data_IF_709958722626
#
_entry.id   IF_709958722626
#
_cell.length_a   1.000
_cell.length_b   1.000
_cell.length_c   1.000
_cell.angle_alpha   90.00
_cell.angle_beta   90.00
_cell.angle_gamma   90.00
#
_symmetry.space_group_name_H-M   'P 1'
#
loop_
_entity.id
_entity.type
_entity.pdbx_description
1 polymer ?
#
# COMPACT_ATOMS: atom_id res chain seq x y z
N UNK A 1 -4.50 -10.57 -2.78
CA UNK A 1 -4.97 -9.04 -3.03
C UNK A 1 -4.20 -8.56 -1.22
N UNK A 2 -4.14 -7.24 -1.07
CA UNK A 2 -4.10 -6.21 -0.21
C UNK A 2 -5.37 -5.43 0.58
N UNK A 3 -5.78 -5.49 1.88
CA UNK A 3 -6.47 -5.10 1.82
C UNK A 3 -6.31 -3.53 3.29
N UNK A 4 -5.36 -3.73 3.31
CA UNK A 4 -4.65 -3.40 4.74
C UNK A 4 -3.27 -2.50 4.04
N UNK A 5 -2.87 -1.10 4.20
CA UNK A 5 -1.65 -0.72 4.10
C UNK A 5 -0.56 -1.19 4.93
N UNK A 6 -0.57 -1.51 5.90
CA UNK A 6 0.16 -2.51 7.28
C UNK A 6 0.09 -3.88 6.34
N UNK A 7 1.30 -4.96 6.28
CA UNK A 7 1.25 -6.08 5.82
C UNK A 7 1.05 -6.45 7.18
N UNK A 8 -0.05 -7.96 7.05
CA UNK A 8 -0.66 -8.92 8.24
C UNK A 8 0.57 -9.67 9.05
N UNK A 9 1.53 -9.79 8.41
CA UNK A 9 3.03 -9.99 9.27
C UNK A 9 3.56 -9.43 9.78
N UNK A 10 3.12 -8.08 9.90
CA UNK A 10 3.64 -7.09 10.95
C UNK A 10 4.04 -7.47 12.08
N UNK A 11 4.60 -7.39 13.35
CA UNK A 11 4.78 -7.99 14.65
C UNK A 11 3.64 -7.09 15.16
N UNK A 12 3.49 -7.26 16.45
CA UNK A 12 2.19 -6.73 16.70
C UNK A 12 0.80 -6.44 16.21
N UNK A 13 0.94 -6.40 15.37
CA UNK A 13 -0.23 -5.51 14.03
C UNK A 13 -1.41 -7.25 14.04
N UNK A 14 -2.89 -7.09 14.21
CA UNK A 14 -4.18 -7.79 13.87
C UNK A 14 -4.52 -6.97 13.66
N UNK A 15 -4.92 -7.01 11.92
CA UNK A 15 -6.04 -6.53 11.20
C UNK A 15 -7.41 -6.48 11.16
N UNK A 16 -8.33 -6.16 11.16
CA UNK A 16 -9.79 -6.30 11.55
C UNK A 16 -9.85 -6.51 9.79
N UNK A 17 -11.07 -7.23 9.87
CA UNK A 17 -11.24 -7.64 8.55
C UNK A 17 -12.13 -6.40 7.60
N UNK A 18 -11.57 -5.82 6.81
CA UNK A 18 -11.89 -4.88 6.08
C UNK A 18 -13.61 -5.07 5.36
N UNK A 19 -14.46 -3.82 5.78
CA UNK A 19 -15.58 -4.02 5.19
C UNK A 19 -15.47 -4.10 3.44
N UNK A 20 -14.65 -3.96 2.50
CA UNK A 20 -14.06 -4.54 1.81
C UNK A 20 -14.27 -5.48 1.14
N UNK A 21 -13.64 -6.56 2.06
CA UNK A 21 -13.52 -7.74 1.79
C UNK A 21 -15.04 -8.50 2.08
N UNK A 22 -15.92 -7.78 3.06
CA UNK A 22 -17.15 -8.89 3.11
C UNK A 22 -18.04 -8.19 1.92
N UNK A 23 -17.90 -7.27 1.06
CA UNK A 23 -18.94 -6.87 -0.07
C UNK A 23 -18.44 -7.84 -1.28
N UNK A 24 -19.40 -7.98 -2.26
CA UNK A 24 -19.60 -8.47 -3.53
C UNK A 24 -18.17 -7.92 -4.37
N UNK A 25 -17.84 -8.34 -5.49
CA UNK A 25 -17.12 -7.33 -6.43
C UNK A 25 -18.32 -6.54 -7.18
N UNK A 26 -19.62 -6.80 -7.19
CA UNK A 26 -20.98 -6.23 -8.25
C UNK A 26 -21.38 -5.04 -7.19
N UNK A 27 -21.73 -5.53 -5.62
CA UNK A 27 -21.54 -4.15 -4.64
C UNK A 27 -20.47 -2.93 -5.04
N UNK A 28 -19.27 -3.67 -5.00
CA UNK A 28 -18.39 -2.29 -5.15
C UNK A 28 -17.87 -1.96 -6.37
N UNK A 29 -18.34 -2.15 -7.71
CA UNK A 29 -18.90 -1.86 -8.97
C UNK A 29 -19.75 -0.89 -9.25
N UNK A 30 -20.96 -0.76 -7.85
CA UNK A 30 -22.09 0.14 -8.30
C UNK A 30 -21.93 0.95 -6.94
N UNK A 31 -20.94 0.75 -6.14
CA UNK A 31 -20.70 1.72 -5.21
C UNK A 31 -19.70 2.89 -6.02
N UNK A 32 -18.68 2.31 -6.92
CA UNK A 32 -17.75 3.41 -7.37
C UNK A 32 -18.37 3.83 -8.72
N UNK A 33 -19.40 3.27 -9.23
CA UNK A 33 -20.20 4.26 -9.64
C UNK A 33 -21.23 5.09 -9.79
N UNK A 34 -21.46 4.50 -8.86
CA UNK A 34 -22.40 6.26 -7.67
C UNK A 34 -21.13 7.62 -7.29
N UNK A 35 -20.08 6.85 -6.75
CA UNK A 35 -19.35 7.76 -6.45
C UNK A 35 -19.02 8.62 -7.57
N UNK A 36 -18.09 7.92 -8.41
CA UNK A 36 -17.96 8.28 -9.93
C UNK A 36 -19.11 9.41 -10.40
N UNK A 37 -20.97 9.26 -10.27
CA UNK A 37 -21.58 9.94 -10.48
C UNK A 37 -21.75 11.20 -9.72
N UNK A 38 -21.85 11.26 -8.54
CA UNK A 38 -21.79 12.26 -7.42
C UNK A 38 -20.70 13.23 -7.66
N UNK A 39 -19.33 12.37 -7.90
CA UNK A 39 -18.44 13.26 -8.71
C UNK A 39 -18.32 14.18 -9.53
N UNK A 40 -20.26 13.89 -10.07
CA UNK A 40 -19.85 15.28 -11.74
C UNK A 40 -18.83 14.36 -13.26
N UNK A 41 -18.80 12.98 -13.10
CA UNK A 41 -18.69 11.66 -13.71
C UNK A 41 -19.13 10.70 -14.39
N UNK A 42 -19.22 10.24 -15.50
CA UNK A 42 -20.31 9.59 -16.23
C UNK A 42 -19.82 9.24 -17.58
N UNK A 43 -21.33 8.36 -18.36
CA UNK A 43 -20.81 8.34 -19.76
C UNK A 43 -20.42 9.04 -21.00
N UNK A 44 -21.02 10.58 -20.36
CA UNK A 44 -20.79 11.62 -21.14
C UNK A 44 -19.80 12.62 -20.83
N UNK A 45 -19.54 12.51 -19.76
CA UNK A 45 -18.45 13.64 -19.02
C UNK A 45 -17.58 12.13 -18.16
N UNK A 46 -16.36 11.24 -19.31
CA UNK A 46 -15.26 10.14 -18.38
C UNK A 46 -14.68 10.73 -17.47
N UNK A 47 -14.21 10.27 -16.63
CA UNK A 47 -13.25 10.35 -15.33
C UNK A 47 -11.88 10.46 -16.58
N UNK A 48 -10.92 11.63 -16.33
CA UNK A 48 -9.38 11.17 -17.68
C UNK A 48 -8.45 11.47 -16.72
N UNK A 49 -7.21 10.72 -16.27
CA UNK A 49 -6.64 10.73 -15.72
C UNK A 49 -5.13 9.93 -15.86
N UNK A 50 -3.94 10.49 -15.47
CA UNK A 50 -3.40 9.70 -15.86
C UNK A 50 -2.05 8.89 -14.45
N UNK A 51 -2.07 7.27 -14.94
CA UNK A 51 -1.30 6.12 -13.93
C UNK A 51 0.34 6.07 -13.92
N UNK A 52 0.88 7.21 -13.07
CA UNK A 52 2.54 7.10 -13.47
C UNK A 52 3.06 5.32 -12.80
N UNK A 53 3.98 4.81 -13.13
CA UNK A 53 4.68 4.03 -12.58
C UNK A 53 6.43 4.19 -12.91
N UNK A 54 6.91 3.60 -12.38
CA UNK A 54 8.63 3.38 -13.10
C UNK A 54 8.95 2.17 -13.63
N UNK A 55 9.56 2.17 -14.61
CA UNK A 55 10.13 1.53 -15.39
C UNK A 55 10.37 -0.30 -14.92
N UNK A 56 9.61 -0.96 -14.99
CA UNK A 56 9.48 -2.38 -14.83
C UNK A 56 8.46 -3.07 -14.99
N UNK A 57 9.03 -4.40 -15.67
CA UNK A 57 7.65 -5.14 -16.55
C UNK A 57 6.64 -5.82 -15.74
N UNK A 58 6.81 -5.69 -14.17
CA UNK A 58 5.77 -6.40 -13.74
C UNK A 58 4.95 -5.03 -13.21
N UNK A 59 5.76 -3.82 -12.93
CA UNK A 59 4.70 -2.76 -12.57
C UNK A 59 3.99 -2.52 -13.73
N UNK A 60 4.67 -2.30 -15.25
CA UNK A 60 3.71 -1.97 -16.17
C UNK A 60 2.26 -2.91 -16.81
N UNK A 61 2.72 -4.70 -16.15
CA UNK A 61 1.81 -5.35 -16.41
C UNK A 61 0.44 -5.02 -15.25
N UNK A 62 1.10 -4.55 -14.30
CA UNK A 62 -0.36 -4.25 -12.81
C UNK A 62 -0.97 -2.93 -13.71
N UNK A 63 -0.19 -1.97 -13.84
CA UNK A 63 -0.93 -0.53 -14.77
C UNK A 63 -1.20 -1.00 -15.57
N UNK A 64 -1.51 -1.31 -16.30
CA UNK A 64 -2.31 -1.94 -17.82
C UNK A 64 -3.63 -2.76 -17.12
N UNK A 65 -3.36 -3.72 -16.57
CA UNK A 65 -4.26 -4.41 -15.58
C UNK A 65 -5.54 -3.45 -14.82
N UNK A 66 -4.95 -2.67 -14.09
CA UNK A 66 -5.96 -1.72 -13.59
C UNK A 66 -6.68 -0.90 -14.39
N UNK A 67 -5.89 -0.48 -15.29
CA UNK A 67 -6.22 0.94 -16.51
C UNK A 67 -7.47 -0.03 -17.02
N UNK A 68 -7.17 -1.17 -17.82
CA UNK A 68 -7.82 -2.22 -18.42
C UNK A 68 -9.58 -2.21 -17.50
N UNK A 69 -9.30 -2.80 -15.99
CA UNK A 69 -10.30 -2.96 -15.57
C UNK A 69 -11.12 -1.59 -15.19
N UNK A 70 -10.88 -0.32 -14.45
CA UNK A 70 -11.10 0.95 -14.50
C UNK A 70 -12.15 1.29 -15.64
N UNK A 71 -11.20 1.12 -17.18
CA UNK A 71 -11.83 1.38 -18.45
C UNK A 71 -13.21 0.85 -18.53
N UNK A 72 -13.45 -0.70 -18.29
CA UNK A 72 -14.28 -1.48 -18.46
C UNK A 72 -15.27 -1.40 -17.63
N UNK A 73 -14.80 -1.45 -15.97
CA UNK A 73 -16.19 -1.11 -14.87
C UNK A 73 -16.62 0.20 -14.62
N UNK A 74 -15.94 0.92 -14.96
CA UNK A 74 -16.02 2.57 -14.78
C UNK A 74 -16.45 3.52 -15.58
N UNK A 75 -15.57 2.89 -16.57
CA UNK A 75 -15.56 3.86 -18.03
C UNK A 75 -14.40 4.72 -18.08
N UNK A 76 -13.38 5.11 -17.02
CA UNK A 76 -12.25 5.92 -16.49
C UNK A 76 -11.01 5.57 -17.79
N UNK A 77 -10.95 7.51 -18.59
CA UNK A 77 -9.85 6.78 -19.53
C UNK A 77 -8.24 7.33 -18.91
N UNK A 78 -7.98 5.84 -18.56
CA UNK A 78 -6.42 5.91 -18.34
C UNK A 78 -5.34 6.20 -19.01
N UNK A 79 -4.63 6.69 -19.01
CA UNK A 79 -3.17 7.30 -19.75
C UNK A 79 -2.27 6.79 -18.69
N UNK A 80 -1.46 5.92 -19.28
CA UNK A 80 -0.75 4.90 -18.58
C UNK A 80 0.74 6.17 -19.35
N UNK A 81 1.47 5.86 -17.92
CA UNK A 81 3.33 6.89 -18.50
C UNK A 81 4.32 6.17 -17.42
N UNK A 82 5.09 5.50 -18.56
CA UNK A 82 5.99 5.25 -17.56
C UNK A 82 7.40 5.95 -17.34
N UNK A 83 8.29 5.90 -16.56
CA UNK A 83 9.25 6.85 -16.33
C UNK A 83 10.13 6.18 -15.78
N UNK A 84 11.61 6.20 -15.99
CA UNK A 84 12.71 5.89 -15.22
C UNK A 84 12.86 6.13 -14.03
N UNK A 85 13.99 5.65 -13.07
CA UNK A 85 13.46 5.70 -11.78
C UNK A 85 13.82 6.95 -11.23
N UNK A 86 14.95 7.49 -11.54
CA UNK A 86 15.40 9.23 -11.07
C UNK A 86 14.37 10.30 -11.33
N UNK A 87 13.59 10.09 -12.75
CA UNK A 87 12.32 11.09 -13.21
C UNK A 87 10.80 10.58 -12.42
N UNK A 88 10.92 9.28 -12.10
CA UNK A 88 9.44 8.98 -11.80
C UNK A 88 9.72 9.30 -9.91
N UNK A 89 10.86 9.16 -9.71
CA UNK A 89 11.20 10.07 -7.56
C UNK A 89 10.67 11.19 -8.02
N UNK A 90 11.45 12.26 -8.96
CA UNK A 90 11.52 13.65 -9.12
C UNK A 90 10.21 13.67 -9.26
N UNK A 91 9.18 12.79 -10.44
CA UNK A 91 7.65 13.59 -10.14
C UNK A 91 7.12 12.61 -8.96
N UNK A 92 7.29 11.88 -8.27
CA UNK A 92 6.56 11.61 -6.96
C UNK A 92 6.88 12.58 -6.00
N UNK A 93 7.65 13.15 -5.91
CA UNK A 93 8.24 13.68 -4.80
C UNK A 93 7.59 15.38 -4.93
N UNK A 94 7.61 15.93 -6.30
CA UNK A 94 6.97 17.16 -7.15
C UNK A 94 5.65 16.78 -6.31
N UNK A 95 4.83 15.86 -6.96
CA UNK A 95 3.20 15.60 -6.53
C UNK A 95 2.52 15.56 -8.24
N UNK A 96 3.64 14.98 -9.09
CA UNK A 96 3.43 15.35 -10.92
C UNK A 96 2.65 13.94 -11.52
N UNK A 97 1.99 13.94 -10.60
CA UNK A 97 1.00 12.82 -11.35
C UNK A 97 -0.60 12.61 -10.66
N UNK A 98 -1.78 11.88 -11.44
CA UNK A 98 -3.11 12.15 -10.75
C UNK A 98 -3.16 11.00 -10.22
N UNK A 99 -2.72 9.77 -10.35
CA UNK A 99 -2.36 8.72 -9.94
C UNK A 99 -1.02 8.09 -10.13
N UNK A 100 -0.04 7.35 -9.08
CA UNK A 100 1.05 6.79 -8.96
C UNK A 100 0.62 5.60 -8.22
N UNK A 101 1.73 4.07 -8.99
CA UNK A 101 1.94 3.51 -8.49
C UNK A 101 3.62 3.68 -7.35
N UNK A 102 3.19 3.02 -6.28
CA UNK A 102 4.43 2.69 -5.47
C UNK A 102 4.18 2.03 -4.52
N UNK A 103 5.07 1.58 -3.45
CA UNK A 103 5.52 0.79 -2.38
C UNK A 103 6.36 1.09 -1.61
N UNK A 104 6.38 0.68 -0.44
CA UNK A 104 7.25 0.54 0.74
C UNK A 104 7.74 -0.20 1.33
N UNK A 105 8.96 -0.71 1.81
CA UNK A 105 9.43 -1.61 2.15
C UNK A 105 9.57 -1.20 4.07
N UNK A 106 9.27 -2.23 5.02
CA UNK A 106 8.56 -1.21 6.32
C UNK A 106 10.83 -1.17 6.74
N UNK A 107 11.07 -0.50 7.09
CA UNK A 107 12.39 0.10 8.00
C UNK A 107 12.62 -0.74 9.19
N UNK A 108 11.44 -0.97 10.15
CA UNK A 108 11.52 -1.99 11.22
C UNK A 108 9.77 -2.94 11.45
N UNK A 109 10.22 -4.10 11.98
CA UNK A 109 9.15 -5.24 12.27
C UNK A 109 8.19 -4.24 13.28
N UNK A 110 7.32 -3.81 12.79
CA UNK A 110 6.35 -2.87 13.90
C UNK A 110 5.06 -1.94 12.45
N UNK A 111 4.05 -2.05 13.19
CA UNK A 111 3.11 -1.11 12.30
C UNK A 111 3.46 0.19 11.95
N UNK A 112 3.89 1.14 12.88
CA UNK A 112 4.04 2.39 12.50
C UNK A 112 4.87 2.56 11.19
N UNK A 113 6.00 1.92 10.66
CA UNK A 113 6.88 1.87 9.77
C UNK A 113 5.87 2.31 8.83
N UNK A 114 4.89 1.89 8.48
CA UNK A 114 4.37 2.24 7.42
C UNK A 114 2.92 3.00 7.57
N UNK A 115 2.68 3.05 8.60
CA UNK A 115 0.86 4.27 9.00
C UNK A 115 1.55 5.51 9.07
N UNK A 116 3.16 5.77 9.70
CA UNK A 116 3.42 6.91 10.10
C UNK A 116 3.71 7.69 8.71
N UNK A 117 3.80 7.09 7.26
CA UNK A 117 4.05 7.79 6.05
C UNK A 117 2.54 8.53 5.55
N UNK A 118 1.51 8.15 5.98
CA UNK A 118 0.50 8.99 5.75
C UNK A 118 0.16 10.16 6.65
N UNK A 119 0.72 10.50 7.39
CA UNK A 119 1.11 11.75 8.74
C UNK A 119 0.86 12.80 8.08
N UNK A 120 -0.20 13.59 8.38
CA UNK A 120 -0.22 15.22 7.36
C UNK A 120 1.22 15.55 7.76
N UNK A 121 2.42 15.49 8.47
CA UNK A 121 3.53 16.02 8.39
C UNK A 121 4.81 15.17 7.77
N UNK A 122 4.95 14.20 7.65
CA UNK A 122 5.63 12.93 7.54
C UNK A 122 6.16 13.50 5.32
N UNK A 123 7.27 13.42 5.44
CA UNK A 123 8.11 13.78 3.81
C UNK A 123 7.43 12.49 3.14
N UNK A 124 7.49 11.22 3.28
CA UNK A 124 7.36 10.42 2.25
C UNK A 124 5.81 10.09 2.15
N UNK A 125 4.74 11.56 2.69
CA UNK A 125 3.43 11.45 2.04
C UNK A 125 2.99 11.95 0.42
N UNK A 126 3.31 11.09 0.14
CA UNK A 126 3.24 11.32 -1.45
C UNK A 126 2.02 11.78 -1.79
N UNK A 127 0.83 10.94 -1.24
CA UNK A 127 -0.67 11.47 -1.61
C UNK A 127 -1.24 12.48 -1.00
N UNK A 128 -0.12 13.45 -0.02
CA UNK A 128 -0.48 14.97 0.56
C UNK A 128 -1.80 14.66 1.37
N UNK A 129 -2.10 13.44 2.23
CA UNK A 129 -2.86 13.33 2.72
C UNK A 129 -3.30 13.92 4.57
N UNK A 130 -4.00 14.37 4.84
CA UNK A 130 -4.04 15.28 5.91
C UNK A 130 -5.76 14.98 6.46
N UNK A 131 -5.39 14.29 7.52
CA UNK A 131 -6.54 13.77 8.50
C UNK A 131 -6.09 14.12 10.24
N UNK A 132 -6.22 14.95 10.82
CA UNK A 132 -6.50 15.17 12.26
C UNK A 132 -6.39 13.92 13.20
N UNK A 133 -7.33 13.06 12.53
CA UNK A 133 -7.34 12.15 13.69
C UNK A 133 -6.43 11.03 13.30
N UNK A 134 -6.60 11.19 12.59
CA UNK A 134 -4.68 9.85 12.01
C UNK A 134 -3.87 10.29 12.50
N UNK A 135 -3.82 11.62 12.62
CA UNK A 135 -2.60 12.06 12.97
C UNK A 135 -1.76 11.85 14.71
N UNK A 136 -3.55 12.34 15.49
CA UNK A 136 -3.90 11.54 16.85
C UNK A 136 -3.49 10.82 17.20
N UNK A 137 -3.95 9.40 16.47
CA UNK A 137 -3.89 8.07 16.61
C UNK A 137 -2.71 7.76 16.13
N UNK A 138 -1.92 7.97 15.55
CA UNK A 138 -0.43 7.72 15.44
C UNK A 138 0.30 8.39 16.74
N UNK A 139 -0.07 9.62 17.07
CA UNK A 139 0.72 9.88 17.93
C UNK A 139 0.31 9.17 19.89
N UNK A 140 -0.92 8.73 19.88
CA UNK A 140 -1.62 8.39 20.73
C UNK A 140 -1.17 6.48 20.95
N UNK A 141 -0.93 5.81 19.47
CA UNK A 141 0.07 4.59 19.88
C UNK A 141 0.95 4.70 19.95
N UNK A 142 1.95 5.90 19.53
CA UNK A 142 3.51 5.84 20.01
C UNK A 142 3.43 6.24 22.20
N UNK A 143 2.81 6.48 22.44
CA UNK A 143 2.50 6.46 23.85
C UNK A 143 1.69 5.37 24.93
N UNK A 144 1.21 4.36 24.04
CA UNK A 144 0.36 3.51 24.59
C UNK A 144 1.17 2.23 25.03
N UNK A 145 0.73 2.31 26.22
CA UNK A 145 2.32 0.51 26.97
C UNK A 145 1.37 -0.82 26.83
N UNK A 146 -0.41 -0.63 26.48
CA UNK A 146 -0.96 -1.21 26.65
C UNK A 146 -1.45 -2.19 24.72
N UNK A 147 -0.56 -3.73 24.40
CA UNK A 147 -0.49 -4.07 23.40
C UNK A 147 -1.86 -3.88 22.31
N UNK A 148 -2.69 -3.99 23.23
CA UNK A 148 -4.12 -4.41 22.66
C UNK A 148 -4.83 -2.76 22.06
N UNK A 149 -4.65 -2.01 23.02
CA UNK A 149 -4.71 -0.19 22.35
C UNK A 149 -4.23 0.14 21.42
N UNK A 150 -2.96 -0.41 21.02
CA UNK A 150 -1.68 0.07 19.82
C UNK A 150 -2.34 -0.44 19.01
N UNK A 151 -3.37 -1.69 18.80
CA UNK A 151 -3.61 -2.51 17.86
C UNK A 151 -4.84 -1.82 17.56
N UNK A 152 -5.64 -1.59 18.44
CA UNK A 152 -6.88 -0.68 18.29
C UNK A 152 -6.91 0.22 17.32
N UNK A 153 -5.89 1.21 18.07
CA UNK A 153 -5.56 2.41 16.79
C UNK A 153 -5.13 2.37 15.96
N UNK A 154 -4.07 1.43 15.61
CA UNK A 154 -3.48 1.08 14.20
C UNK A 154 -4.81 0.65 13.30
N UNK A 155 -5.80 -0.37 13.77
CA UNK A 155 -6.90 -0.58 13.02
C UNK A 155 -8.16 0.63 12.70
N UNK A 156 -7.81 1.85 13.84
CA UNK A 156 -8.96 2.75 13.26
C UNK A 156 -8.14 3.87 11.86
N UNK A 157 -6.65 3.51 12.56
CA UNK A 157 -5.81 4.35 11.08
C UNK A 157 -6.44 3.63 9.96
N UNK A 158 -6.03 2.43 9.71
CA UNK A 158 -6.58 1.66 8.67
C UNK A 158 -7.68 1.96 8.48
N UNK A 159 -8.70 1.62 8.68
CA UNK A 159 -10.23 1.81 8.46
C UNK A 159 -10.57 3.43 7.76
N UNK A 160 -9.67 4.44 8.57
CA UNK A 160 -9.74 5.71 7.83
C UNK A 160 -9.21 6.08 6.64
N UNK A 161 -7.90 4.54 6.25
CA UNK A 161 -7.11 4.71 4.50
C UNK A 161 -8.06 4.04 3.80
N UNK A 162 -9.08 3.28 4.36
CA UNK A 162 -10.42 2.64 3.73
C UNK A 162 -10.99 3.42 3.35
N UNK A 163 -11.70 4.30 4.29
CA UNK A 163 -12.39 5.51 3.58
C UNK A 163 -12.21 6.60 2.88
N UNK A 164 -11.33 7.25 3.18
CA UNK A 164 -10.56 8.12 2.64
C UNK A 164 -9.73 8.02 1.32
N UNK A 165 -9.55 6.96 1.40
CA UNK A 165 -8.77 6.27 0.24
C UNK A 165 -7.31 7.05 -0.83
N UNK A 166 -6.77 7.55 0.61
CA UNK A 166 -5.38 8.35 0.07
C UNK A 166 -4.25 6.99 -0.77
N UNK A 167 -4.48 6.15 -0.55
CA UNK A 167 -3.92 4.82 -1.35
C UNK A 167 -4.93 3.84 -1.64
N UNK A 168 -4.65 2.76 -2.17
CA UNK A 168 -5.97 1.97 -2.74
C UNK A 168 -4.23 0.62 -3.21
N UNK A 169 -4.26 0.18 -1.94
CA UNK A 169 -3.73 -1.42 -1.05
C UNK A 169 -4.01 -2.37 -2.62
N UNK A 170 -2.82 -3.07 -3.11
CA UNK A 170 -2.93 -4.13 -4.03
C UNK A 170 -2.47 -5.31 -3.76
N UNK A 171 -1.60 -5.48 -3.37
CA UNK A 171 -0.82 -6.61 -3.51
C UNK A 171 0.72 -6.20 -2.15
N UNK A 172 0.50 -7.45 -1.43
CA UNK A 172 2.07 -7.30 -0.72
C UNK A 172 3.24 -8.05 -1.25
N UNK A 173 4.02 -7.80 -1.20
CA UNK A 173 5.48 -8.63 -2.06
C UNK A 173 6.02 -9.80 -1.16
N UNK A 174 6.23 -10.70 -1.81
CA UNK A 174 6.87 -11.57 -0.94
C UNK A 174 8.13 -12.35 -1.61
N UNK A 175 8.97 -12.69 -0.90
CA UNK A 175 10.31 -12.79 -1.77
C UNK A 175 10.52 -14.91 -1.39
N UNK A 176 10.14 -15.73 -2.55
CA UNK A 176 10.71 -17.03 -2.50
C UNK A 176 12.03 -17.23 -2.80
N UNK A 177 12.36 -18.08 -1.90
CA UNK A 177 14.06 -18.32 -1.72
C UNK A 177 14.05 -19.71 -1.37
N UNK A 178 15.37 -20.14 -2.02
CA UNK A 178 15.46 -21.83 -2.22
C UNK A 178 17.19 -21.64 -1.07
N UNK A 179 17.10 -22.41 0.13
CA UNK A 179 17.82 -22.30 1.02
C UNK A 179 18.91 -23.76 0.47
N UNK A 180 19.66 -23.91 0.60
CA UNK A 180 20.14 -25.43 0.51
C UNK A 180 20.48 -26.22 2.08
N UNK A 181 20.07 -27.46 2.56
CA UNK A 181 19.37 -27.82 3.80
C UNK A 181 20.96 -27.87 4.94
N UNK A 182 22.06 -27.58 3.94
CA UNK A 182 23.41 -27.25 4.81
C UNK A 182 23.75 -26.01 5.05
N UNK A 183 23.01 -24.84 4.43
CA UNK A 183 23.50 -24.08 5.06
C UNK A 183 22.56 -23.38 6.09
N UNK A 184 23.15 -22.68 7.38
CA UNK A 184 22.50 -22.18 8.72
C UNK A 184 22.72 -20.78 9.00
N UNK A 185 21.61 -20.59 9.84
CA UNK A 185 21.95 -18.99 10.35
C UNK A 185 20.99 -18.25 9.25
N UNK A 186 20.03 -18.42 8.41
CA UNK A 186 19.42 -17.75 7.26
C UNK A 186 18.21 -17.48 7.95
N UNK A 187 17.26 -16.21 8.62
CA UNK A 187 16.58 -15.51 8.73
C UNK A 187 15.49 -16.08 8.18
N UNK A 188 14.61 -17.24 8.08
CA UNK A 188 13.57 -17.39 6.87
C UNK A 188 12.11 -16.64 7.18
N UNK A 189 12.19 -16.08 8.34
CA UNK A 189 10.89 -15.55 8.83
C UNK A 189 11.07 -13.98 9.08
N UNK A 190 12.05 -13.18 8.70
CA UNK A 190 12.29 -12.11 8.49
C UNK A 190 11.59 -11.12 7.65
N UNK A 191 10.48 -10.15 8.24
CA UNK A 191 9.67 -9.85 7.27
C UNK A 191 10.67 -8.34 6.64
N UNK A 192 11.46 -7.81 7.11
CA UNK A 192 12.72 -7.14 6.76
C UNK A 192 13.39 -7.11 5.37
N UNK A 193 13.61 -8.21 5.34
CA UNK A 193 14.06 -8.95 4.25
C UNK A 193 15.57 -8.70 4.58
N UNK A 194 16.01 -8.24 5.24
CA UNK A 194 17.32 -8.22 6.01
C UNK A 194 18.31 -9.31 6.58
N UNK A 195 19.28 -10.33 5.57
CA UNK A 195 20.14 -11.30 6.64
C UNK A 195 21.59 -10.42 5.75
N UNK A 196 22.11 -10.68 7.42
CA UNK A 196 23.50 -10.63 7.84
C UNK A 196 24.52 -11.98 7.63
N UNK A 197 25.52 -11.96 6.61
CA UNK A 197 25.95 -13.02 6.25
C UNK A 197 26.92 -13.53 7.28
N UNK A 198 27.07 -12.28 8.90
CA UNK A 198 27.56 -12.48 9.99
C UNK A 198 26.62 -13.95 10.64
N UNK A 199 25.70 -14.41 10.54
CA UNK A 199 25.41 -15.62 11.36
C UNK A 199 25.14 -16.77 10.54
N UNK A 200 25.40 -16.31 8.97
CA UNK A 200 25.02 -17.80 8.01
C UNK A 200 26.39 -18.58 8.30
N UNK A 201 26.37 -19.75 8.36
CA UNK A 201 27.57 -20.77 8.62
C UNK A 201 27.19 -21.70 7.60
N UNK A 202 28.01 -22.52 7.00
CA UNK A 202 28.11 -24.22 6.58
C UNK A 202 28.26 -25.49 7.12
N UNK A 203 27.22 -26.39 7.52
CA UNK A 203 27.49 -27.73 8.05
C UNK A 203 27.93 -28.75 7.04
N UNK A 204 28.79 -29.48 7.65
CA UNK A 204 29.17 -30.62 6.32
C UNK A 204 28.17 -31.66 5.60
N UNK A 205 28.23 -31.43 4.59
CA UNK A 205 27.43 -32.34 3.80
C UNK A 205 28.03 -33.26 2.71
#
# INVERSE_FOLDING_TARGET
PAYHFTPDVTAGFKPEVSLLQQQSQAELDAQAKALLQAAGYGPNNPLKLTLLYNTSESHQKIAIAVASMWKKKLGIDVKLQNQEWKTYIDSRNTGNFDVIRASWVGDYNEASTFLSLLTSTHSGNIAKFKNADYDKLLAQAGRETNPAAVTADYNKMEQIIADQAPIAPIYQYTNGRLIKPWVKGYPITNPEDVAYSQTMYIIKH
#
